data_IF_145767822352
#
_entry.id   IF_145767822352
#
_cell.length_a   1.000
_cell.length_b   1.000
_cell.length_c   1.000
_cell.angle_alpha   90.00
_cell.angle_beta   90.00
_cell.angle_gamma   90.00
#
_symmetry.space_group_name_H-M   'P 1'
#
loop_
_entity.id
_entity.type
_entity.pdbx_description
1 polymer ?
#
# COMPACT_ATOMS: atom_id res chain seq x y z
N UNK A 1 -34.66 23.95 -47.43
CA UNK A 1 -34.57 23.38 -46.51
C UNK A 1 -33.13 23.68 -45.93
N UNK A 2 -32.86 24.53 -44.91
CA UNK A 2 -31.45 24.63 -44.72
C UNK A 2 -31.05 25.54 -43.00
N UNK A 3 -32.24 25.84 -42.61
CA UNK A 3 -32.07 26.58 -40.94
C UNK A 3 -32.31 25.26 -40.20
N UNK A 4 -33.07 24.38 -40.15
CA UNK A 4 -33.01 23.12 -39.48
C UNK A 4 -32.08 22.58 -38.85
N UNK A 5 -31.17 22.75 -40.01
CA UNK A 5 -29.98 21.57 -40.00
C UNK A 5 -28.42 22.29 -39.04
N UNK A 6 -28.65 23.74 -39.40
CA UNK A 6 -27.61 24.63 -38.70
C UNK A 6 -27.88 24.54 -36.99
N UNK A 7 -29.02 25.08 -36.33
CA UNK A 7 -29.69 24.72 -35.33
C UNK A 7 -29.49 23.27 -34.66
N UNK A 8 -29.13 21.74 -35.65
CA UNK A 8 -29.32 20.94 -34.52
C UNK A 8 -27.50 20.41 -34.07
N UNK A 9 -26.73 20.76 -35.32
CA UNK A 9 -25.20 20.91 -34.59
C UNK A 9 -24.82 21.66 -34.11
N UNK A 10 -25.11 23.10 -34.20
CA UNK A 10 -24.98 24.17 -33.08
C UNK A 10 -25.30 23.40 -31.39
N UNK A 11 -26.44 23.15 -31.28
CA UNK A 11 -27.32 22.32 -29.92
C UNK A 11 -26.99 21.19 -29.45
N UNK A 12 -26.11 20.21 -30.17
CA UNK A 12 -25.45 19.14 -29.75
C UNK A 12 -23.76 19.45 -29.15
N UNK A 13 -23.30 20.00 -29.69
CA UNK A 13 -21.95 20.70 -29.33
C UNK A 13 -21.21 20.66 -27.76
N UNK A 14 -22.25 21.81 -27.35
CA UNK A 14 -22.43 21.89 -25.98
C UNK A 14 -22.65 20.62 -25.01
N UNK A 15 -23.86 20.28 -25.09
CA UNK A 15 -23.87 18.74 -24.63
C UNK A 15 -22.97 17.88 -24.74
N UNK A 16 -22.32 17.66 -25.50
CA UNK A 16 -21.29 16.72 -25.86
C UNK A 16 -20.38 16.84 -24.93
N UNK A 17 -19.91 18.09 -25.46
CA UNK A 17 -18.93 18.22 -24.16
C UNK A 17 -19.06 18.33 -22.61
N UNK A 18 -20.54 18.60 -22.40
CA UNK A 18 -20.55 18.98 -20.48
C UNK A 18 -20.72 17.14 -20.18
N UNK A 19 -21.49 16.67 -21.20
CA UNK A 19 -21.30 15.04 -21.11
C UNK A 19 -20.33 14.17 -20.53
N UNK A 20 -19.60 14.75 -21.37
CA UNK A 20 -18.03 14.31 -21.17
C UNK A 20 -17.23 14.71 -20.35
N UNK A 21 -17.44 16.33 -20.17
CA UNK A 21 -16.47 17.18 -18.87
C UNK A 21 -17.26 16.18 -17.51
N UNK A 22 -18.65 15.97 -16.98
CA UNK A 22 -18.96 15.49 -15.81
C UNK A 22 -18.48 13.79 -16.10
N UNK A 23 -18.05 13.03 -16.88
CA UNK A 23 -17.94 11.85 -16.44
C UNK A 23 -16.17 11.49 -15.82
N UNK A 24 -15.25 12.89 -16.11
CA UNK A 24 -14.30 13.43 -15.83
C UNK A 24 -14.20 13.50 -14.18
N UNK A 25 -15.09 13.39 -13.20
CA UNK A 25 -15.19 13.87 -12.06
C UNK A 25 -15.91 12.97 -10.96
N UNK A 26 -15.76 11.41 -11.48
CA UNK A 26 -15.84 10.18 -10.30
C UNK A 26 -14.55 9.41 -10.19
N UNK A 27 -14.13 9.38 -8.79
CA UNK A 27 -13.46 8.61 -8.74
C UNK A 27 -12.65 8.53 -7.43
N UNK A 28 -13.46 9.28 -6.37
CA UNK A 28 -12.57 8.89 -5.18
C UNK A 28 -12.05 7.85 -4.21
N UNK A 29 -11.35 6.85 -4.51
CA UNK A 29 -10.96 5.61 -3.87
C UNK A 29 -10.60 6.01 -2.47
N UNK A 30 -11.43 5.38 -1.63
CA UNK A 30 -10.75 5.55 0.01
C UNK A 30 -10.34 4.31 0.12
N UNK A 31 -8.69 3.96 0.86
CA UNK A 31 -8.37 3.01 1.24
C UNK A 31 -8.21 2.75 2.81
N UNK A 32 -8.46 1.86 3.27
CA UNK A 32 -8.83 1.32 4.72
C UNK A 32 -7.50 0.36 4.98
N UNK A 33 -6.36 0.37 5.56
CA UNK A 33 -5.62 -0.43 5.49
C UNK A 33 -5.90 -0.99 6.81
N UNK A 34 -5.25 -2.58 7.07
CA UNK A 34 -5.57 -3.45 8.77
C UNK A 34 -4.33 -4.18 8.47
N UNK A 35 -3.45 -3.71 9.78
CA UNK A 35 -2.43 -4.39 9.72
C UNK A 35 -3.15 -5.80 11.04
N UNK A 36 -2.60 -7.02 10.22
CA UNK A 36 -3.24 -8.02 11.37
C UNK A 36 -1.32 -8.78 11.76
N UNK A 37 -0.84 -9.03 13.00
CA UNK A 37 0.18 -10.02 13.20
C UNK A 37 -0.22 -11.17 14.08
N UNK A 38 -0.01 -12.35 13.57
CA UNK A 38 -0.22 -13.89 14.20
C UNK A 38 0.36 -13.55 15.58
N UNK A 39 0.57 -14.25 16.52
CA UNK A 39 1.15 -14.53 17.63
C UNK A 39 2.74 -14.31 17.42
N UNK A 40 3.98 -14.22 18.10
CA UNK A 40 5.03 -14.49 17.95
C UNK A 40 5.50 -16.07 18.24
N UNK A 41 6.50 -16.75 17.97
CA UNK A 41 7.25 -17.94 18.47
C UNK A 41 8.47 -18.02 19.10
N UNK A 42 8.64 -17.24 20.13
CA UNK A 42 9.79 -17.00 20.66
C UNK A 42 9.83 -17.67 22.02
N UNK A 43 11.03 -18.16 22.65
CA UNK A 43 11.70 -18.81 23.84
C UNK A 43 11.17 -17.89 24.97
N UNK A 44 11.34 -16.85 25.03
CA UNK A 44 10.52 -15.74 25.98
C UNK A 44 9.64 -15.53 25.39
N UNK A 45 8.85 -14.81 27.07
CA UNK A 45 7.45 -13.55 26.43
C UNK A 45 7.84 -12.65 26.17
N UNK A 46 7.03 -12.09 24.87
CA UNK A 46 6.95 -10.86 24.31
C UNK A 46 5.31 -10.03 24.63
N UNK A 47 5.18 -9.12 24.77
CA UNK A 47 4.10 -8.13 25.49
C UNK A 47 4.04 -6.83 24.70
N UNK A 48 3.23 -6.78 23.94
CA UNK A 48 2.74 -5.46 23.58
C UNK A 48 2.05 -4.22 24.95
N UNK A 49 2.33 -4.71 26.12
CA UNK A 49 1.86 -3.84 27.14
C UNK A 49 3.61 -3.70 28.33
N UNK A 50 3.76 -3.19 29.41
CA UNK A 50 4.40 -3.13 30.31
C UNK A 50 4.15 -4.14 31.38
N UNK A 51 3.62 -4.87 30.88
CA UNK A 51 3.72 -6.74 31.59
C UNK A 51 3.38 -7.53 30.69
N UNK A 52 4.15 -9.13 31.38
CA UNK A 52 3.72 -9.66 30.85
C UNK A 52 3.59 -10.98 31.37
N UNK A 53 3.20 -12.28 31.09
CA UNK A 53 3.04 -13.21 31.49
C UNK A 53 4.35 -14.62 30.76
N UNK A 54 4.65 -14.93 32.54
CA UNK A 54 6.30 -15.76 32.34
C UNK A 54 5.53 -16.85 32.06
N UNK A 55 6.74 -18.16 31.74
CA UNK A 55 6.53 -19.20 31.57
C UNK A 55 5.96 -20.43 32.34
N UNK A 56 6.03 -19.83 34.16
CA UNK A 56 4.78 -20.62 34.98
C UNK A 56 3.10 -19.70 35.05
N UNK A 57 3.44 -18.59 33.75
CA UNK A 57 2.21 -18.27 33.98
C UNK A 57 1.40 -17.24 34.77
N UNK A 58 2.73 -16.57 35.67
CA UNK A 58 2.40 -15.47 36.65
C UNK A 58 2.60 -14.35 35.85
N UNK A 59 1.95 -13.23 36.24
CA UNK A 59 1.97 -11.62 35.58
C UNK A 59 3.51 -11.37 36.36
N UNK A 60 3.89 -10.63 35.73
CA UNK A 60 5.24 -9.97 35.85
C UNK A 60 4.78 -8.01 35.57
N UNK A 61 4.64 -7.39 36.23
CA UNK A 61 4.51 -6.16 36.56
C UNK A 61 6.33 -5.43 36.45
N UNK A 62 5.87 -4.06 36.24
CA UNK A 62 6.83 -3.30 36.32
C UNK A 62 8.30 -3.27 36.85
N UNK A 63 7.58 -3.34 38.10
CA UNK A 63 8.48 -3.10 39.35
C UNK A 63 9.24 -4.64 39.25
N UNK A 64 9.00 -5.55 38.82
CA UNK A 64 9.44 -7.18 38.68
C UNK A 64 10.59 -6.96 38.00
N UNK A 65 11.05 -6.16 37.05
CA UNK A 65 11.78 -6.60 36.09
C UNK A 65 12.68 -4.94 36.17
N UNK A 66 14.14 -5.09 35.27
CA UNK A 66 14.61 -4.22 35.10
C UNK A 66 14.84 -3.94 33.92
N UNK A 67 14.36 -2.88 33.16
CA UNK A 67 14.83 -2.43 31.55
C UNK A 67 16.14 -2.62 31.19
N UNK A 68 16.94 -3.44 30.45
CA UNK A 68 18.19 -3.81 30.25
C UNK A 68 18.43 -3.10 28.61
N UNK A 69 17.65 -2.85 27.22
CA UNK A 69 18.00 -2.49 26.47
C UNK A 69 16.61 -1.75 25.65
N UNK A 70 16.56 -1.40 24.89
CA UNK A 70 15.54 -0.66 23.79
C UNK A 70 16.25 -0.41 22.73
N UNK A 71 15.19 -1.27 21.62
CA UNK A 71 15.08 -1.45 20.66
C UNK A 71 14.42 -1.00 19.84
N UNK A 72 14.74 -0.84 18.13
CA UNK A 72 14.21 -0.23 16.46
C UNK A 72 15.12 -0.76 15.63
N UNK A 73 13.70 -1.70 15.12
CA UNK A 73 13.86 -2.27 13.86
C UNK A 73 13.03 -1.96 12.73
N UNK A 74 13.75 -1.34 11.64
CA UNK A 74 12.93 -0.37 10.47
C UNK A 74 13.40 -1.63 9.52
N UNK A 75 12.14 -1.50 8.53
CA UNK A 75 11.81 -2.54 7.54
C UNK A 75 11.15 -1.89 6.57
N UNK A 76 11.29 -2.09 5.28
CA UNK A 76 10.52 -1.64 4.07
C UNK A 76 9.73 -3.06 3.60
N UNK A 77 8.52 -3.29 3.37
CA UNK A 77 7.86 -3.93 2.76
C UNK A 77 7.18 -4.03 1.69
N UNK A 78 7.36 -4.66 0.79
CA UNK A 78 6.53 -4.46 -0.58
C UNK A 78 5.55 -5.41 -0.47
N UNK A 79 4.08 -4.73 -0.87
CA UNK A 79 2.77 -5.24 -1.20
C UNK A 79 2.52 -4.90 -1.88
N UNK A 80 1.29 -6.18 -2.94
CA UNK A 80 0.40 -5.74 -4.23
C UNK A 80 -0.47 -4.48 -3.78
N UNK A 81 -0.17 -3.40 -4.99
CA UNK A 81 -0.76 -2.50 -5.10
C UNK A 81 -2.43 -2.26 -5.11
N UNK A 82 -3.21 -3.69 -5.34
CA UNK A 82 -4.35 -3.94 -5.29
C UNK A 82 -4.87 -5.17 -4.21
N UNK A 83 -5.82 -5.13 -3.08
CA UNK A 83 -5.93 -5.95 -2.59
C UNK A 83 -5.58 -6.10 -1.08
N UNK A 84 -5.62 -7.40 -0.54
CA UNK A 84 -4.96 -7.50 0.73
C UNK A 84 -3.81 -8.08 0.23
N UNK A 85 -2.39 -7.75 1.11
CA UNK A 85 -1.11 -7.90 0.97
C UNK A 85 -0.96 -8.75 2.52
N UNK A 86 0.25 -9.60 2.48
CA UNK A 86 0.88 -10.54 3.52
C UNK A 86 1.94 -9.91 3.36
N UNK A 87 2.29 -9.46 4.32
CA UNK A 87 3.85 -9.41 4.80
C UNK A 87 4.34 -10.35 5.70
N UNK A 88 5.40 -11.36 5.33
CA UNK A 88 6.16 -12.09 6.11
C UNK A 88 7.39 -11.50 6.82
N UNK A 89 7.05 -11.11 8.26
CA UNK A 89 8.19 -10.24 8.77
C UNK A 89 8.85 -11.38 9.45
N UNK A 90 9.99 -11.27 9.00
CA UNK A 90 10.97 -12.76 9.91
C UNK A 90 11.29 -11.95 11.34
N UNK A 91 10.45 -11.60 12.05
CA UNK A 91 11.00 -11.02 13.15
C UNK A 91 11.11 -11.65 14.43
N UNK A 92 10.93 -13.21 14.21
CA UNK A 92 11.49 -14.02 16.08
C UNK A 92 12.93 -14.04 15.85
N UNK A 93 14.20 -14.39 14.59
CA UNK A 93 15.12 -14.32 14.62
C UNK A 93 16.04 -13.22 15.04
N UNK A 94 15.08 -12.39 15.05
CA UNK A 94 15.91 -10.44 14.99
C UNK A 94 15.64 -10.45 16.53
N UNK A 95 14.33 -11.07 17.30
CA UNK A 95 13.81 -10.57 18.47
C UNK A 95 15.02 -11.57 19.07
N UNK A 96 15.14 -12.68 18.93
CA UNK A 96 16.47 -13.68 19.48
C UNK A 96 17.40 -12.74 19.69
N UNK A 97 18.19 -12.51 18.47
CA UNK A 97 19.27 -11.82 18.65
C UNK A 97 19.77 -10.73 19.32
N UNK A 98 18.56 -9.87 19.52
CA UNK A 98 18.37 -8.38 20.61
C UNK A 98 18.58 -9.22 21.74
N UNK A 99 17.40 -9.81 22.28
CA UNK A 99 17.50 -10.58 23.67
C UNK A 99 18.58 -10.94 24.14
N UNK A 100 19.22 -12.16 23.24
CA UNK A 100 20.65 -12.87 23.78
C UNK A 100 21.73 -11.69 23.90
N UNK A 101 21.87 -10.61 22.80
CA UNK A 101 22.83 -9.95 22.93
C UNK A 101 22.75 -8.47 24.35
N UNK A 102 21.51 -8.46 24.59
CA UNK A 102 21.28 -7.63 25.87
C UNK A 102 21.22 -8.14 27.08
N UNK A 103 21.41 -9.81 26.76
CA UNK A 103 20.91 -10.51 27.85
C UNK A 103 19.53 -10.65 28.63
N UNK A 104 18.68 -10.03 28.02
CA UNK A 104 17.16 -9.97 28.51
C UNK A 104 16.25 -11.76 28.88
N UNK A 105 15.74 -11.12 29.47
CA UNK A 105 14.47 -12.73 29.47
C UNK A 105 12.80 -12.83 28.56
N UNK A 106 12.82 -11.61 28.55
CA UNK A 106 11.23 -10.83 27.99
C UNK A 106 11.38 -9.77 26.95
N UNK A 107 10.52 -9.52 26.15
CA UNK A 107 10.02 -8.15 25.43
C UNK A 107 8.97 -7.63 25.90
N UNK A 108 9.03 -6.28 26.87
CA UNK A 108 7.96 -5.58 26.84
C UNK A 108 7.62 -4.21 25.93
N UNK A 109 6.39 -3.82 26.00
CA UNK A 109 5.87 -2.46 25.28
C UNK A 109 6.71 -2.49 23.85
N UNK A 110 6.11 -3.82 23.20
CA UNK A 110 6.40 -3.97 21.82
C UNK A 110 5.06 -3.63 20.69
N UNK A 111 5.86 -2.70 20.40
CA UNK A 111 4.91 -1.88 19.28
C UNK A 111 5.85 -1.65 17.76
N UNK A 112 4.31 -1.53 17.13
CA UNK A 112 4.61 -1.68 15.34
C UNK A 112 3.54 -1.10 15.29
N UNK A 113 4.67 0.17 14.44
CA UNK A 113 4.63 1.26 13.44
C UNK A 113 4.34 1.31 11.89
N UNK A 114 3.20 1.98 11.13
CA UNK A 114 3.53 2.17 10.22
C UNK A 114 3.95 3.56 9.80
N UNK A 115 5.16 3.66 9.85
CA UNK A 115 5.71 5.25 9.67
C UNK A 115 5.61 6.06 8.33
N UNK A 116 5.75 5.20 7.13
CA UNK A 116 6.00 5.70 6.26
C UNK A 116 4.83 4.82 4.79
N UNK A 117 4.21 5.48 3.80
CA UNK A 117 3.52 4.37 2.99
C UNK A 117 3.90 5.10 1.37
N UNK A 118 4.41 4.53 0.51
CA UNK A 118 4.58 4.50 -0.61
C UNK A 118 3.39 4.27 -1.42
N UNK A 119 2.61 4.13 -2.29
CA UNK A 119 1.92 4.19 -3.32
C UNK A 119 2.30 3.19 -4.24
N UNK A 120 3.92 3.69 -4.64
CA UNK A 120 4.03 3.41 -6.00
C UNK A 120 3.74 3.64 -7.24
N UNK A 121 3.58 2.59 -7.91
CA UNK A 121 2.74 2.92 -9.32
C UNK A 121 1.29 3.23 -8.89
N UNK A 122 0.67 3.14 -7.63
CA UNK A 122 -1.01 3.44 -7.99
C UNK A 122 -1.45 4.53 -8.32
N UNK A 123 -0.83 5.62 -7.95
CA UNK A 123 -1.73 6.56 -8.69
C UNK A 123 -1.15 6.96 -10.29
N UNK A 124 -0.10 7.01 -10.76
CA UNK A 124 0.31 7.01 -12.21
C UNK A 124 -0.63 6.17 -12.82
N UNK A 125 -1.18 5.09 -12.43
CA UNK A 125 -1.81 3.50 -12.49
C UNK A 125 -3.36 4.38 -12.86
N UNK A 126 -3.46 4.81 -11.53
CA UNK A 126 -5.04 5.11 -11.31
C UNK A 126 -5.22 6.39 -12.34
N UNK A 127 -3.80 7.27 -12.71
CA UNK A 127 -4.18 8.66 -13.45
C UNK A 127 -4.42 8.13 -14.90
N UNK A 128 -3.55 6.99 -15.56
CA UNK A 128 -3.85 6.19 -16.78
C UNK A 128 -5.25 5.75 -17.12
N UNK A 129 -5.66 5.16 -16.03
CA UNK A 129 -6.83 4.47 -16.13
C UNK A 129 -8.43 5.99 -16.07
N UNK A 130 -8.24 6.52 -15.43
CA UNK A 130 -8.68 7.90 -15.46
C UNK A 130 -8.92 8.53 -16.74
N UNK A 131 -7.69 8.78 -17.35
CA UNK A 131 -7.32 9.46 -18.31
C UNK A 131 -8.13 8.80 -19.77
N UNK A 132 -8.02 7.11 -19.57
CA UNK A 132 -7.96 6.74 -20.66
C UNK A 132 -9.59 6.34 -20.94
N UNK A 133 -10.67 5.83 -19.71
CA UNK A 133 -11.65 6.11 -19.57
C UNK A 133 -12.51 7.11 -20.05
N UNK A 134 -11.53 8.59 -19.92
CA UNK A 134 -12.39 9.83 -20.36
C UNK A 134 -12.53 10.28 -21.52
N UNK A 135 -10.77 9.43 -22.25
CA UNK A 135 -10.57 9.94 -23.36
C UNK A 135 -11.67 9.18 -24.26
N UNK A 136 -11.61 7.65 -23.61
CA UNK A 136 -12.01 6.40 -24.61
C UNK A 136 -13.94 6.57 -24.53
N UNK A 137 -14.55 7.17 -23.46
CA UNK A 137 -16.04 7.42 -23.52
C UNK A 137 -16.28 8.69 -24.20
N UNK A 138 -15.61 9.60 -24.14
CA UNK A 138 -15.55 11.04 -24.47
C UNK A 138 -15.53 10.92 -26.53
N UNK A 139 -14.61 9.88 -27.16
CA UNK A 139 -14.19 9.80 -28.43
C UNK A 139 -15.06 8.98 -29.18
N UNK A 140 -16.06 7.74 -28.20
CA UNK A 140 -16.53 7.21 -28.29
C UNK A 140 -18.36 7.73 -28.61
N UNK A 141 -18.14 8.61 -27.54
CA UNK A 141 -19.69 9.20 -27.69
C UNK A 141 -19.80 10.38 -28.69
N UNK A 142 -18.44 11.07 -29.26
CA UNK A 142 -18.09 11.50 -30.43
C UNK A 142 -18.28 11.04 -31.76
N UNK A 143 -17.25 9.88 -31.60
CA UNK A 143 -17.81 9.13 -33.16
C UNK A 143 -19.09 8.33 -33.12
N UNK A 144 -19.72 8.23 -32.41
CA UNK A 144 -20.96 7.68 -32.34
C UNK A 144 -22.10 8.64 -32.61
N UNK A 145 -22.13 9.81 -31.89
CA UNK A 145 -22.73 11.15 -32.50
C UNK A 145 -22.88 11.10 -34.42
N UNK A 146 -20.93 11.67 -34.48
CA UNK A 146 -20.49 11.45 -35.91
C UNK A 146 -21.46 10.65 -36.56
N UNK A 147 -21.43 9.36 -36.58
CA UNK A 147 -22.08 8.06 -37.31
C UNK A 147 -23.58 8.76 -37.53
N UNK A 148 -24.46 8.83 -36.96
CA UNK A 148 -25.69 9.21 -36.52
C UNK A 148 -25.96 10.52 -37.23
N UNK A 149 -25.30 11.63 -37.23
CA UNK A 149 -26.10 13.06 -37.92
C UNK A 149 -25.57 12.69 -39.45
N UNK A 150 -24.83 12.46 -40.25
CA UNK A 150 -24.37 12.36 -41.52
C UNK A 150 -24.03 14.14 -41.99
N UNK A 151 -23.62 13.66 -43.18
CA UNK A 151 -23.18 15.43 -44.16
C UNK A 151 -21.29 15.84 -43.23
N UNK A 152 -21.23 16.98 -43.47
CA UNK A 152 -20.22 17.85 -42.83
C UNK A 152 -19.65 17.37 -41.71
N UNK A 153 -20.43 17.26 -41.15
CA UNK A 153 -20.42 17.19 -39.15
C UNK A 153 -19.66 15.55 -39.19
N UNK A 154 -20.36 14.87 -40.00
CA UNK A 154 -19.74 13.26 -39.51
C UNK A 154 -18.20 13.77 -40.24
N UNK A 155 -18.10 14.18 -41.23
CA UNK A 155 -16.43 13.97 -41.37
C UNK A 155 -15.27 14.85 -40.64
N UNK A 156 -15.71 15.27 -39.44
CA UNK A 156 -15.29 15.60 -38.22
C UNK A 156 -15.40 15.21 -37.66
N UNK A 157 -16.59 14.61 -36.70
CA UNK A 157 -16.60 14.22 -35.53
C UNK A 157 -16.38 12.33 -35.78
N UNK A 158 -16.49 11.91 -36.47
CA UNK A 158 -16.20 10.68 -36.61
C UNK A 158 -14.44 10.13 -36.40
N UNK A 159 -13.83 10.98 -37.23
CA UNK A 159 -12.04 11.06 -37.16
C UNK A 159 -11.81 11.65 -35.64
N UNK A 160 -12.40 12.01 -35.32
CA UNK A 160 -11.71 13.24 -33.67
C UNK A 160 -12.46 12.67 -33.21
N UNK A 161 -13.52 11.39 -32.94
CA UNK A 161 -13.96 11.23 -31.83
C UNK A 161 -13.44 9.29 -31.70
N UNK A 162 -12.68 8.85 -32.82
CA UNK A 162 -12.01 7.73 -33.28
C UNK A 162 -10.42 7.61 -32.73
N UNK A 163 -9.64 9.01 -33.05
CA UNK A 163 -8.81 9.64 -32.48
C UNK A 163 -8.36 9.49 -30.59
N UNK A 164 -9.53 9.74 -30.60
CA UNK A 164 -9.51 10.12 -28.99
C UNK A 164 -10.14 8.94 -28.22
N UNK A 165 -10.73 7.78 -28.66
CA UNK A 165 -11.18 6.65 -28.57
C UNK A 165 -9.97 5.66 -28.35
N UNK A 166 -9.25 5.92 -29.62
CA UNK A 166 -7.79 5.16 -29.87
C UNK A 166 -6.94 5.59 -28.78
N UNK A 167 -6.77 6.78 -28.26
CA UNK A 167 -5.80 7.58 -27.09
C UNK A 167 -6.18 7.25 -25.82
N UNK A 168 -8.13 6.86 -25.96
CA UNK A 168 -8.57 6.26 -24.78
C UNK A 168 -7.94 5.03 -24.34
N UNK A 169 -7.96 3.68 -25.27
CA UNK A 169 -7.45 2.64 -25.45
C UNK A 169 -6.13 2.20 -25.13
N UNK A 170 -5.54 3.32 -25.69
CA UNK A 170 -3.96 3.29 -25.54
C UNK A 170 -3.53 3.67 -24.16
N UNK A 171 -3.87 4.47 -23.50
CA UNK A 171 -3.70 5.45 -22.17
C UNK A 171 -4.79 4.31 -20.91
N UNK A 172 -5.92 3.97 -21.31
CA UNK A 172 -5.85 2.77 -20.32
C UNK A 172 -5.29 1.75 -20.05
N UNK A 173 -4.94 0.96 -21.34
CA UNK A 173 -3.51 0.13 -21.36
C UNK A 173 -2.47 0.17 -20.92
N UNK A 174 -1.40 1.41 -21.04
CA UNK A 174 -0.72 2.07 -20.20
C UNK A 174 -0.44 1.60 -18.47
N UNK A 175 -2.20 1.80 -17.83
CA UNK A 175 -2.03 1.59 -16.90
C UNK A 175 -1.82 0.10 -16.31
N UNK A 176 -2.31 -1.18 -17.25
CA UNK A 176 -1.17 -2.13 -16.87
C UNK A 176 0.26 -2.02 -16.84
N UNK A 177 0.72 -1.32 -17.35
CA UNK A 177 2.72 -1.66 -17.70
C UNK A 177 3.05 -0.37 -16.45
N UNK A 178 2.55 0.43 -15.85
CA UNK A 178 3.21 0.89 -14.30
C UNK A 178 2.75 -0.13 -12.89
N UNK A 179 3.77 -0.77 -13.04
CA UNK A 179 3.31 -1.71 -11.80
C UNK A 179 4.44 -1.75 -10.36
N UNK A 180 5.24 -0.52 -10.35
CA UNK A 180 5.76 -0.82 -9.54
C UNK A 180 4.52 -1.19 -7.99
N UNK A 181 5.23 -1.90 -7.27
CA UNK A 181 4.91 -2.18 -5.70
C UNK A 181 4.27 -0.77 -5.01
N UNK A 182 3.74 -1.26 -3.74
CA UNK A 182 3.04 0.05 -2.78
C UNK A 182 4.15 -0.97 -1.72
N UNK A 183 4.75 -0.10 -1.08
CA UNK A 183 5.80 -0.30 0.15
C UNK A 183 5.54 0.52 1.46
N UNK A 184 5.55 -0.43 2.56
CA UNK A 184 5.45 0.17 3.90
C UNK A 184 6.40 0.07 4.54
N UNK A 185 7.19 1.56 4.80
CA UNK A 185 7.94 1.31 5.93
C UNK A 185 7.57 1.02 7.23
N UNK A 186 8.22 0.14 7.95
CA UNK A 186 7.31 -0.43 9.33
C UNK A 186 8.65 -0.28 10.31
N UNK A 187 8.36 0.25 11.46
CA UNK A 187 9.00 0.24 12.50
C UNK A 187 8.59 -0.73 13.37
N UNK A 188 9.16 -1.78 13.73
CA UNK A 188 8.55 -2.47 15.51
C UNK A 188 10.38 -1.99 16.33
N UNK A 189 9.42 -1.72 18.05
CA UNK A 189 10.37 -1.31 18.76
C UNK A 189 9.87 -1.96 19.83
N UNK A 190 10.83 -2.04 21.03
CA UNK A 190 10.14 -2.39 22.27
C UNK A 190 11.23 -2.18 23.33
N UNK A 191 11.40 -2.60 24.33
CA UNK A 191 12.21 -3.01 25.34
C UNK A 191 12.41 -4.16 25.92
N UNK A 192 13.86 -4.50 26.13
CA UNK A 192 14.25 -5.72 26.44
C UNK A 192 14.61 -6.02 28.02
N UNK A 193 13.94 -6.63 28.23
CA UNK A 193 13.66 -6.43 30.05
C UNK A 193 14.36 -8.09 30.84
N UNK A 194 14.68 -7.98 31.93
CA UNK A 194 15.33 -8.83 32.78
C UNK A 194 14.66 -8.67 33.89
N UNK A 195 13.81 -10.06 34.28
CA UNK A 195 13.22 -10.45 35.80
C UNK A 195 14.68 -10.17 36.88
N UNK A 196 14.41 -9.04 37.75
CA UNK A 196 14.95 -8.77 39.43
C UNK A 196 15.45 -10.13 40.38
N UNK A 197 16.71 -10.22 40.39
CA UNK A 197 17.22 -11.61 41.07
C UNK A 197 17.12 -12.68 39.96
N UNK A 198 17.13 -12.76 38.62
CA UNK A 198 17.74 -13.95 37.41
C UNK A 198 19.03 -13.53 37.54
N UNK A 199 19.70 -14.83 37.36
CA UNK A 199 21.38 -14.97 37.04
C UNK A 199 21.37 -14.27 35.57
N UNK A 200 22.92 -13.54 35.55
CA UNK A 200 23.10 -12.92 34.60
C UNK A 200 22.99 -14.36 33.51
N UNK A 201 22.30 -14.85 31.94
CA UNK A 201 23.31 -15.58 31.01
C UNK A 201 24.65 -15.57 30.59
N UNK A 202 25.68 -16.42 31.30
CA UNK A 202 27.02 -16.86 30.99
C UNK A 202 27.11 -16.29 28.90
N UNK A 203 28.07 -15.82 29.31
CA UNK A 203 28.27 -15.38 27.63
C UNK A 203 28.94 -16.32 26.39
N UNK A 204 28.13 -17.09 26.17
CA UNK A 204 28.23 -18.08 24.80
C UNK A 204 29.97 -18.03 24.67
N UNK A 205 30.38 -19.71 24.86
CA UNK A 205 31.85 -19.82 24.47
C UNK A 205 32.68 -19.27 23.14
N UNK A 206 33.61 -18.92 23.52
CA UNK A 206 34.32 -18.48 21.54
C UNK A 206 34.25 -19.37 21.17
N UNK A 207 34.34 -19.46 19.63
CA UNK A 207 34.00 -20.78 18.99
C UNK A 207 35.75 -21.04 19.04
N UNK A 208 35.88 -22.51 19.40
CA UNK A 208 37.51 -22.83 19.70
C UNK A 208 37.98 -22.49 18.12
N UNK A 209 39.43 -22.06 17.58
CA UNK A 209 39.54 -21.60 16.55
C UNK A 209 40.19 -22.99 15.93
N UNK A 210 39.70 -23.37 14.92
CA UNK A 210 39.76 -24.52 13.73
C UNK A 210 41.12 -24.73 13.24
N UNK A 211 41.73 -25.42 13.66
CA UNK A 211 43.32 -25.58 13.09
C UNK A 211 43.40 -25.56 11.81
N UNK A 212 44.03 -25.26 11.25
CA UNK A 212 43.69 -25.24 9.43
C UNK A 212 44.52 -26.37 9.01
#
# INVERSE_FOLDING_TARGET
>A
MNLARATAARRVGPAVLTGALLLATTGCYTTSNVVTMPPLRTDFPVSASGQYVDGDGDIVEEDGYEDVSTFTIERTYEVSRHGEGRIEAELEPELQRIVEKAGGDAITNLEITAVEYDSGSHNSAAGWKIFGWTMGLSGGLIAGTGALVGGDAADVLYPVGGVLLGVGVVGYLLSFTTTDPAQWQMQVSGQVVRRKGSARPEPAPEPAPQEL
#
